data_IF_273120262634
#
_entry.id   IF_273120262634
#
_cell.length_a   1.000
_cell.length_b   1.000
_cell.length_c   1.000
_cell.angle_alpha   90.00
_cell.angle_beta   90.00
_cell.angle_gamma   90.00
#
_symmetry.space_group_name_H-M   'P 1'
#
loop_
_entity.id
_entity.type
_entity.pdbx_description
1 polymer ?
#
# COMPACT_ATOMS: atom_id res chain seq x y z
N UNK A 1 -12.64 -7.19 -39.78
CA UNK A 1 -12.48 -8.50 -38.68
C UNK A 1 -12.46 -7.56 -37.48
N UNK A 2 -13.61 -7.04 -35.67
CA UNK A 2 -13.39 -6.17 -34.78
C UNK A 2 -12.52 -6.76 -34.11
N UNK A 3 -11.05 -6.65 -33.40
CA UNK A 3 -10.26 -7.06 -33.13
C UNK A 3 -11.49 -7.32 -31.47
N UNK A 4 -11.21 -8.85 -30.59
CA UNK A 4 -12.36 -8.94 -29.93
C UNK A 4 -11.08 -8.13 -28.88
N UNK A 5 -11.49 -6.79 -27.99
CA UNK A 5 -10.93 -6.22 -26.64
C UNK A 5 -11.39 -7.69 -25.98
N UNK A 6 -10.42 -8.15 -25.01
CA UNK A 6 -9.96 -8.31 -23.89
C UNK A 6 -10.74 -7.93 -22.74
N UNK A 7 -11.67 -8.29 -21.67
CA UNK A 7 -12.79 -7.34 -21.16
C UNK A 7 -11.82 -7.04 -20.06
N UNK A 8 -12.15 -5.78 -19.60
CA UNK A 8 -11.09 -4.75 -18.84
C UNK A 8 -11.40 -5.41 -17.60
N UNK A 9 -10.05 -5.87 -17.11
CA UNK A 9 -10.53 -6.18 -14.81
C UNK A 9 -10.23 -4.68 -14.62
N UNK A 10 -10.98 -3.76 -14.00
CA UNK A 10 -10.84 -2.88 -13.48
C UNK A 10 -10.90 -2.63 -11.88
N UNK A 11 -9.74 -2.66 -11.31
CA UNK A 11 -10.03 -3.35 -9.53
C UNK A 11 -9.27 -1.49 -9.11
N UNK A 12 -9.50 -1.25 -7.69
CA UNK A 12 -9.23 -0.22 -6.96
C UNK A 12 -8.36 -0.91 -5.82
N UNK A 13 -7.84 -0.54 -5.67
CA UNK A 13 -6.78 -0.61 -4.91
C UNK A 13 -6.22 0.50 -4.05
N UNK A 14 -5.32 0.49 -2.58
CA UNK A 14 -5.01 1.20 -1.62
C UNK A 14 -3.57 1.32 -1.83
N UNK A 15 -3.11 2.52 -2.49
CA UNK A 15 -2.02 2.33 -1.78
C UNK A 15 -1.13 3.34 -0.47
N UNK A 16 -0.19 3.26 0.32
CA UNK A 16 -0.01 3.80 1.49
C UNK A 16 1.50 3.94 1.25
N UNK A 17 2.04 4.91 1.87
CA UNK A 17 3.28 5.73 2.36
C UNK A 17 3.25 6.45 3.20
N UNK A 18 3.54 5.80 4.59
CA UNK A 18 3.49 6.45 6.18
C UNK A 18 2.08 6.26 6.65
N UNK A 19 1.84 7.89 6.61
CA UNK A 19 0.57 8.11 6.81
C UNK A 19 -0.13 8.60 5.64
N UNK A 20 0.39 8.39 4.23
CA UNK A 20 -0.32 8.57 3.21
C UNK A 20 -1.06 8.13 2.63
N UNK A 21 -2.35 7.70 2.03
CA UNK A 21 -3.03 7.25 1.55
C UNK A 21 -3.96 7.90 0.28
N UNK A 22 -3.60 7.14 -0.75
CA UNK A 22 -4.42 7.10 -1.89
C UNK A 22 -5.09 5.80 -2.76
N UNK A 23 -6.36 5.70 -2.79
CA UNK A 23 -6.64 5.07 -3.74
C UNK A 23 -7.14 4.98 -5.30
N UNK A 24 -6.76 4.19 -6.20
CA UNK A 24 -6.53 4.30 -7.33
C UNK A 24 -7.10 3.46 -8.64
N UNK A 25 -7.91 3.32 -9.28
CA UNK A 25 -8.33 2.40 -10.48
C UNK A 25 -7.48 1.34 -11.03
N UNK A 26 -7.18 0.72 -11.68
CA UNK A 26 -6.43 0.10 -12.38
C UNK A 26 -6.79 -1.09 -12.97
N UNK A 27 -6.29 -1.17 -14.55
CA UNK A 27 -6.84 -1.97 -15.38
C UNK A 27 -6.02 -2.94 -15.17
N UNK A 28 -6.18 -4.42 -14.52
CA UNK A 28 -5.53 -5.59 -14.35
C UNK A 28 -4.97 -6.44 -15.32
N UNK A 29 -5.76 -6.12 -16.52
CA UNK A 29 -5.94 -6.62 -17.59
C UNK A 29 -4.70 -6.20 -18.45
N UNK A 30 -4.30 -4.81 -18.02
CA UNK A 30 -2.88 -4.40 -18.86
C UNK A 30 -1.74 -5.39 -18.88
N UNK A 31 -0.93 -5.49 -19.77
CA UNK A 31 0.09 -6.08 -19.95
C UNK A 31 1.56 -5.26 -18.58
N UNK A 32 0.92 -3.68 -18.61
CA UNK A 32 2.14 -2.89 -17.63
C UNK A 32 1.46 -2.19 -16.70
N UNK A 33 0.71 -3.41 -16.14
CA UNK A 33 -0.45 -2.52 -14.57
C UNK A 33 0.72 -2.47 -13.60
N UNK A 34 2.12 -2.94 -13.58
CA UNK A 34 2.89 -2.89 -12.42
C UNK A 34 3.85 -1.82 -12.85
N UNK A 35 4.28 -1.27 -14.14
CA UNK A 35 4.79 -0.22 -14.33
C UNK A 35 4.13 1.13 -13.91
N UNK A 36 2.56 1.51 -14.27
CA UNK A 36 1.53 2.02 -13.85
C UNK A 36 1.84 2.12 -12.33
N UNK A 37 1.76 1.21 -11.72
CA UNK A 37 1.45 0.38 -10.20
C UNK A 37 2.98 1.40 -10.01
N UNK A 38 3.87 1.61 -10.31
CA UNK A 38 5.06 1.97 -9.48
C UNK A 38 5.33 3.34 -9.93
N UNK A 39 4.85 3.92 -10.86
CA UNK A 39 4.78 5.59 -11.31
C UNK A 39 3.83 6.04 -10.19
N UNK A 40 2.29 5.14 -9.80
CA UNK A 40 1.61 6.08 -9.23
C UNK A 40 2.49 6.12 -7.52
N UNK A 41 2.94 5.15 -7.44
CA UNK A 41 4.12 4.89 -5.84
C UNK A 41 4.94 6.13 -6.01
N UNK A 42 5.90 6.39 -7.25
CA UNK A 42 6.66 7.69 -7.60
C UNK A 42 5.65 8.90 -7.01
N UNK A 43 4.86 9.03 -8.08
CA UNK A 43 3.96 10.44 -7.16
C UNK A 43 3.87 10.40 -6.15
N UNK A 44 3.38 9.30 -5.21
CA UNK A 44 3.14 9.58 -3.66
C UNK A 44 4.38 10.12 -2.98
N UNK A 45 5.26 9.13 -3.39
CA UNK A 45 6.85 9.61 -2.05
C UNK A 45 6.87 10.70 -3.04
N UNK A 46 7.20 10.87 -4.69
CA UNK A 46 7.68 12.88 -4.92
C UNK A 46 6.47 13.95 -4.04
N UNK A 47 5.45 13.98 -3.80
CA UNK A 47 4.83 14.48 -3.19
C UNK A 47 4.80 14.44 -1.49
N UNK A 48 5.29 13.58 -1.13
CA UNK A 48 5.78 12.78 0.62
C UNK A 48 6.87 13.63 0.93
N UNK A 49 7.62 13.58 -0.10
CA UNK A 49 9.27 13.55 0.08
C UNK A 49 9.85 14.55 -0.97
N UNK A 50 9.41 16.33 -0.87
CA UNK A 50 9.95 17.28 -1.59
C UNK A 50 11.37 17.15 -1.95
N UNK A 51 11.85 16.72 -0.84
CA UNK A 51 13.64 16.34 -0.85
C UNK A 51 14.05 15.00 -1.74
N UNK A 52 13.39 14.13 -2.02
CA UNK A 52 13.68 13.30 -2.65
C UNK A 52 14.06 13.69 -4.25
N UNK A 53 15.22 13.29 -4.31
CA UNK A 53 15.71 13.21 -5.95
C UNK A 53 15.78 12.13 -6.75
N UNK A 54 14.56 10.86 -6.71
CA UNK A 54 13.74 10.27 -7.87
C UNK A 54 14.51 9.85 -8.85
N UNK A 55 15.81 10.89 -9.04
CA UNK A 55 17.07 9.99 -10.16
C UNK A 55 18.12 9.83 -9.37
N UNK A 56 17.93 9.84 -8.30
CA UNK A 56 19.07 9.32 -8.01
C UNK A 56 18.74 7.76 -7.22
N UNK A 57 20.14 6.63 -8.09
CA UNK A 57 20.25 5.45 -8.40
C UNK A 57 20.13 4.76 -7.04
N UNK A 58 20.51 5.57 -6.09
CA UNK A 58 19.86 4.81 -4.16
C UNK A 58 18.99 4.26 -3.84
N UNK A 59 17.99 4.82 -4.36
CA UNK A 59 16.70 4.68 -3.82
C UNK A 59 15.86 3.87 -4.73
N UNK A 60 15.59 2.60 -3.82
CA UNK A 60 15.03 2.24 -4.64
C UNK A 60 13.30 1.75 -4.05
N UNK A 61 12.48 1.91 -4.70
CA UNK A 61 10.50 2.05 -4.55
C UNK A 61 10.32 0.47 -4.41
N UNK A 62 9.51 -0.06 -3.75
CA UNK A 62 9.23 -1.34 -3.41
C UNK A 62 7.43 -1.53 -2.94
N UNK A 63 6.77 -2.37 -3.48
CA UNK A 63 5.74 -2.84 -3.04
C UNK A 63 5.33 -3.64 -2.43
N UNK A 64 4.63 -3.23 -1.10
CA UNK A 64 4.57 -4.92 -0.56
C UNK A 64 2.92 -5.03 -0.51
N UNK A 65 1.94 -6.04 -0.67
CA UNK A 65 0.78 -6.04 0.13
C UNK A 65 1.05 -6.70 1.49
N UNK A 66 0.08 -5.66 2.28
CA UNK A 66 -0.06 -5.91 4.11
C UNK A 66 -1.17 -7.28 3.98
N UNK A 67 -0.81 -8.40 4.10
CA UNK A 67 -1.67 -9.25 3.84
C UNK A 67 -2.31 -9.57 5.45
N UNK A 68 -3.85 -9.34 5.47
CA UNK A 68 -4.82 -8.80 6.31
C UNK A 68 -5.02 -10.29 6.85
N UNK A 69 -4.39 -11.54 6.35
CA UNK A 69 -4.93 -12.82 7.22
C UNK A 69 -4.42 -13.76 8.11
N UNK A 70 -3.04 -12.74 8.34
CA UNK A 70 -1.68 -13.57 8.95
C UNK A 70 -1.45 -12.41 10.11
N UNK A 71 -1.06 -13.01 11.33
CA UNK A 71 -0.76 -13.34 12.88
C UNK A 71 0.58 -13.89 13.13
N UNK A 72 2.15 -12.70 12.67
CA UNK A 72 2.39 -11.28 12.91
C UNK A 72 2.02 -10.82 11.35
N UNK A 73 1.05 -9.91 11.18
CA UNK A 73 1.42 -8.71 10.12
C UNK A 73 2.35 -9.90 8.68
N UNK A 74 1.99 -10.05 7.84
CA UNK A 74 3.47 -9.99 6.95
C UNK A 74 3.32 -9.65 5.75
N UNK A 75 4.77 -8.75 5.03
CA UNK A 75 4.71 -8.38 3.89
C UNK A 75 4.91 -9.40 2.39
N UNK A 76 4.63 -9.02 1.80
CA UNK A 76 4.08 -9.64 0.44
C UNK A 76 5.17 -8.62 -0.86
N UNK A 77 5.94 -8.85 -1.19
CA UNK A 77 6.40 -8.25 -2.60
C UNK A 77 5.36 -8.65 -3.52
N UNK A 78 4.86 -7.95 -4.17
CA UNK A 78 4.74 -8.08 -5.50
C UNK A 78 5.32 -7.84 -6.43
N UNK A 79 5.54 -9.29 -7.32
CA UNK A 79 6.17 -9.37 -8.34
C UNK A 79 5.22 -9.71 -10.18
N UNK A 80 3.99 -9.81 -9.73
CA UNK A 80 3.70 -10.54 -10.97
C UNK A 80 1.80 -9.76 -10.39
N UNK A 81 1.51 -9.66 -11.43
CA UNK A 81 -0.12 -9.05 -11.90
C UNK A 81 -0.99 -9.75 -10.82
N UNK A 82 -1.17 -10.52 -10.92
CA UNK A 82 -1.86 -11.57 -10.03
C UNK A 82 -1.24 -11.50 -8.57
N UNK A 83 -0.58 -11.19 -7.86
CA UNK A 83 -0.67 -10.56 -6.63
C UNK A 83 -1.89 -9.78 -6.77
N UNK A 84 -2.31 -8.94 -7.35
CA UNK A 84 -3.43 -7.91 -7.32
C UNK A 84 -5.05 -8.27 -7.22
N UNK A 85 -5.27 -8.34 -6.39
CA UNK A 85 -7.26 -8.66 -5.73
C UNK A 85 -7.56 -6.97 -5.38
N UNK A 86 -8.57 -7.19 -5.96
CA UNK A 86 -9.88 -5.71 -5.60
C UNK A 86 -9.79 -6.02 -3.99
N UNK A 87 -9.30 -4.73 -3.52
CA UNK A 87 -9.71 -3.60 -2.60
C UNK A 87 -8.61 -4.07 -1.52
N UNK A 88 -7.10 -4.57 -1.98
CA UNK A 88 -5.95 -4.86 -1.81
C UNK A 88 -5.15 -3.45 -0.83
N UNK A 89 -4.60 -3.27 0.19
CA UNK A 89 -3.78 -2.58 0.62
C UNK A 89 -2.22 -2.74 0.27
N UNK A 90 -1.47 -1.81 -0.53
CA UNK A 90 -0.25 -1.96 -0.70
C UNK A 90 0.95 -0.92 0.10
N UNK A 91 2.00 -1.31 0.67
CA UNK A 91 2.24 -0.57 1.77
C UNK A 91 3.67 -0.37 0.36
N UNK A 92 3.83 1.09 0.44
CA UNK A 92 5.05 1.61 -0.43
C UNK A 92 6.29 1.68 0.51
N UNK A 93 7.38 1.13 0.17
CA UNK A 93 8.92 0.79 0.71
C UNK A 93 9.92 1.73 0.51
N UNK A 94 10.25 2.55 0.63
CA UNK A 94 11.92 3.57 -0.01
C UNK A 94 13.06 2.61 0.89
N UNK A 95 13.92 1.74 0.33
CA UNK A 95 15.04 1.31 0.17
C UNK A 95 16.41 1.98 -0.19
N UNK A 96 17.15 2.31 0.69
CA UNK A 96 18.51 2.71 0.44
C UNK A 96 19.69 2.17 0.49
N UNK A 97 20.29 1.86 -0.17
CA UNK A 97 21.08 1.24 -0.18
C UNK A 97 23.26 1.30 0.36
N UNK A 98 23.25 2.61 0.66
CA UNK A 98 24.40 2.99 1.22
C UNK A 98 23.71 3.61 3.07
N UNK A 99 22.77 3.35 3.55
CA UNK A 99 22.33 2.86 4.66
C UNK A 99 21.93 1.71 4.95
N UNK A 100 22.52 1.02 6.23
CA UNK A 100 22.21 -0.02 7.27
C UNK A 100 21.16 0.84 7.93
N UNK A 101 20.54 1.86 7.88
CA UNK A 101 19.75 2.29 9.08
C UNK A 101 18.49 1.41 9.74
N UNK A 102 18.81 0.69 10.39
CA UNK A 102 17.98 -0.48 10.99
C UNK A 102 17.63 0.51 12.20
N UNK A 103 17.07 1.33 11.94
CA UNK A 103 15.75 2.00 13.20
C UNK A 103 14.76 0.96 13.96
N UNK A 104 15.49 0.51 14.99
CA UNK A 104 14.45 -0.20 15.42
C UNK A 104 12.74 -0.12 15.51
N UNK A 105 11.41 -0.63 14.99
CA UNK A 105 10.26 -0.45 14.57
C UNK A 105 10.07 -0.01 16.39
N UNK A 106 9.37 1.02 16.43
CA UNK A 106 8.81 1.55 18.02
C UNK A 106 7.06 1.04 18.17
N UNK A 107 7.20 -0.33 18.80
CA UNK A 107 5.86 -0.44 18.85
C UNK A 107 5.25 0.14 19.73
N UNK A 108 3.47 0.83 19.37
CA UNK A 108 2.65 1.49 19.80
C UNK A 108 2.06 0.50 21.05
N UNK A 109 2.27 1.59 22.76
CA UNK A 109 1.82 1.20 23.67
C UNK A 109 0.21 1.42 23.47
N UNK A 110 -0.53 -0.05 23.43
CA UNK A 110 -1.80 0.17 23.13
C UNK A 110 -3.15 0.08 24.51
N UNK A 111 -3.91 0.91 24.54
CA UNK A 111 -4.57 0.35 26.05
C UNK A 111 -5.60 0.23 25.28
N UNK A 112 -6.96 -0.59 26.08
CA UNK A 112 -8.28 -0.90 26.08
C UNK A 112 -9.38 0.44 25.50
N UNK A 113 -9.93 0.66 24.71
CA UNK A 113 -10.50 2.01 24.75
C UNK A 113 -11.98 1.47 24.45
N UNK A 114 -12.92 2.54 24.98
CA UNK A 114 -14.25 2.59 24.64
C UNK A 114 -14.95 3.36 23.65
N UNK A 115 -14.89 3.58 22.31
CA UNK A 115 -15.28 4.46 21.31
C UNK A 115 -16.70 4.75 21.63
N UNK A 116 -17.33 6.41 21.67
CA UNK A 116 -18.33 6.96 21.77
C UNK A 116 -19.03 7.18 20.37
N UNK A 117 -18.12 6.88 19.23
CA UNK A 117 -18.53 7.35 17.62
C UNK A 117 -17.96 6.23 17.12
N UNK A 118 -18.66 6.19 15.77
CA UNK A 118 -18.10 5.48 14.52
C UNK A 118 -16.40 5.83 14.41
N UNK A 119 -15.39 4.61 14.31
CA UNK A 119 -14.49 4.64 14.48
C UNK A 119 -13.59 4.18 13.69
N UNK A 120 -12.90 4.40 12.88
CA UNK A 120 -12.21 3.93 12.08
C UNK A 120 -10.95 3.02 12.48
N UNK A 121 -10.11 1.77 12.52
CA UNK A 121 -8.68 1.26 12.91
C UNK A 121 -7.80 1.73 11.83
N UNK A 122 -7.07 2.88 12.55
CA UNK A 122 -5.44 3.46 12.09
C UNK A 122 -4.99 2.60 10.99
N UNK A 123 -5.01 1.33 11.44
CA UNK A 123 -3.77 0.25 10.66
C UNK A 123 -4.18 -0.48 9.52
N UNK A 124 -5.69 -0.82 9.46
CA UNK A 124 -6.19 -1.23 8.36
C UNK A 124 -7.76 -0.36 7.77
N UNK A 125 -7.77 0.52 8.51
CA UNK A 125 -9.01 1.38 7.93
C UNK A 125 -10.63 0.26 8.22
N UNK A 126 -10.37 -0.65 8.96
CA UNK A 126 -12.26 -1.09 9.11
C UNK A 126 -12.69 -0.34 10.28
N UNK A 127 -13.74 -0.64 9.88
CA UNK A 127 -15.44 0.28 10.83
C UNK A 127 -14.78 -1.11 12.23
N UNK A 128 -14.83 -0.03 13.49
CA UNK A 128 -14.48 -0.99 14.74
C UNK A 128 -15.72 -0.87 15.29
N UNK A 129 -16.70 -1.60 15.56
CA UNK A 129 -17.52 -1.96 15.92
C UNK A 129 -17.71 -3.19 16.81
N UNK A 130 -18.86 -2.99 17.68
CA UNK A 130 -19.04 -3.45 19.30
C UNK A 130 -19.44 -2.40 20.27
N UNK A 131 -20.20 -3.36 22.09
CA UNK A 131 -20.74 -2.24 23.02
C UNK A 131 -19.63 -1.54 23.52
N UNK A 132 -18.46 -2.81 23.77
CA UNK A 132 -17.44 -1.91 24.33
C UNK A 132 -15.74 -2.53 23.81
N UNK A 133 -14.92 -1.96 24.13
CA UNK A 133 -13.55 -2.52 23.85
C UNK A 133 -13.53 -2.70 22.22
N UNK A 134 -14.30 -1.85 21.15
CA UNK A 134 -14.03 -2.32 20.32
C UNK A 134 -12.23 -1.69 19.55
#
# INVERSE_FOLDING_TARGET
>A
MAARQLPQELILICLKFGITYRTIQIDKSNPNVLSELHQNAIDIVSKAIDSLDMNNYRHHIKLFLISPHHQPPSLKLIRRSNDLTPACFIEIIIWRSDQETFTPPLDHVLVEHNYKKPTYCSACDYFMWGLMKQ
#
